data_IF_939832841367
#
_entry.id   IF_939832841367
#
_cell.length_a   1.000
_cell.length_b   1.000
_cell.length_c   1.000
_cell.angle_alpha   90.00
_cell.angle_beta   90.00
_cell.angle_gamma   90.00
#
_symmetry.space_group_name_H-M   'P 1'
#
loop_
_entity.id
_entity.type
_entity.pdbx_description
1 polymer ?
#
# COMPACT_ATOMS: atom_id res chain seq x y z
N UNK A 1 -3.46 -3.18 18.23
CA UNK A 1 -2.28 -2.28 18.04
C UNK A 1 -2.20 -1.02 18.35
N UNK A 2 -2.56 -0.31 18.39
CA UNK A 2 -2.47 1.19 19.01
C UNK A 2 -2.52 1.13 20.39
N UNK A 3 -2.93 -0.04 21.12
CA UNK A 3 -2.23 0.18 22.51
C UNK A 3 -0.67 -0.87 22.59
N UNK A 4 -0.75 -2.19 21.61
CA UNK A 4 0.11 -2.97 21.56
C UNK A 4 2.09 -1.95 21.16
N UNK A 5 1.66 -0.62 20.27
CA UNK A 5 2.40 0.31 19.86
C UNK A 5 2.74 0.80 21.12
N UNK A 6 1.80 1.82 21.81
CA UNK A 6 2.27 2.18 23.56
C UNK A 6 3.39 1.61 24.29
N UNK A 7 3.14 0.26 24.28
CA UNK A 7 4.21 -0.18 25.24
C UNK A 7 5.25 -0.96 24.51
N UNK A 8 5.60 -0.91 23.12
CA UNK A 8 6.75 -1.37 22.52
C UNK A 8 7.66 -0.05 22.61
N UNK A 9 8.19 0.54 23.26
CA UNK A 9 9.33 1.35 23.27
C UNK A 9 10.56 1.66 22.28
N UNK A 10 10.49 2.49 21.56
CA UNK A 10 11.38 2.61 20.60
C UNK A 10 11.21 2.27 18.85
N UNK A 11 9.51 2.37 18.57
CA UNK A 11 9.23 2.26 17.66
C UNK A 11 7.98 3.48 17.07
N UNK A 12 8.62 3.90 16.20
CA UNK A 12 8.13 5.21 15.51
C UNK A 12 6.86 4.50 14.99
N UNK A 13 6.84 3.96 14.09
CA UNK A 13 5.50 3.21 13.48
C UNK A 13 5.46 2.20 13.00
N UNK A 14 4.50 1.45 12.54
CA UNK A 14 4.19 -0.05 12.06
C UNK A 14 4.38 0.18 10.66
N UNK A 15 5.07 -0.29 9.57
CA UNK A 15 4.93 -0.93 8.17
C UNK A 15 4.85 -2.39 8.00
N UNK A 16 3.58 -2.56 7.11
CA UNK A 16 2.80 -3.39 7.22
C UNK A 16 2.62 -3.84 5.09
N UNK A 17 2.04 -5.28 5.00
CA UNK A 17 1.28 -5.36 3.16
C UNK A 17 0.03 -5.49 3.75
N UNK A 18 0.15 -6.84 2.76
CA UNK A 18 -0.64 -7.73 3.09
C UNK A 18 -2.18 -7.29 2.63
N UNK A 19 -2.56 -6.49 3.17
CA UNK A 19 -3.86 -5.62 2.44
C UNK A 19 -3.70 -5.07 1.42
N UNK A 20 -4.77 -5.45 0.33
CA UNK A 20 -5.05 -4.70 -0.95
C UNK A 20 -5.80 -2.85 -0.33
N UNK A 21 -4.84 -2.10 -0.98
CA UNK A 21 -5.20 -0.80 -0.71
C UNK A 21 -4.95 0.00 -1.92
N UNK A 22 -6.30 0.82 -2.40
CA UNK A 22 -6.51 1.27 -3.97
C UNK A 22 -5.39 2.10 -4.50
N UNK A 23 -4.66 3.09 -3.18
CA UNK A 23 -3.99 3.72 -3.33
C UNK A 23 -2.42 3.12 -3.87
N UNK A 24 -2.26 1.81 -3.15
CA UNK A 24 -0.92 1.77 -2.92
C UNK A 24 -0.13 1.81 -1.89
N UNK A 25 -0.90 2.74 -0.84
CA UNK A 25 -0.45 2.68 0.74
C UNK A 25 -1.61 3.12 1.22
N UNK A 26 -1.80 3.00 2.65
CA UNK A 26 -2.60 3.53 3.55
C UNK A 26 -2.30 3.88 4.78
N UNK A 27 -2.58 4.75 5.00
CA UNK A 27 -2.17 5.22 6.65
C UNK A 27 -3.00 5.09 7.54
N UNK A 28 -2.97 4.45 8.99
CA UNK A 28 -4.11 4.10 9.61
C UNK A 28 -3.67 4.48 11.08
N UNK A 29 -4.67 3.97 12.43
CA UNK A 29 -4.27 4.02 13.79
C UNK A 29 -3.35 5.26 14.22
N UNK A 30 -3.95 6.74 13.43
CA UNK A 30 -3.52 7.66 14.09
C UNK A 30 -2.12 8.05 13.01
N UNK A 31 -1.55 7.67 12.42
CA UNK A 31 -0.82 7.57 11.21
C UNK A 31 0.39 6.64 12.08
N UNK A 32 -0.28 5.72 12.96
CA UNK A 32 1.32 4.91 13.85
C UNK A 32 1.32 3.49 12.93
N UNK A 33 0.43 3.69 11.43
CA UNK A 33 0.33 2.11 11.09
C UNK A 33 0.58 2.54 9.41
N UNK A 34 1.47 2.14 8.72
CA UNK A 34 0.64 2.45 6.67
C UNK A 34 1.11 0.82 6.67
N UNK A 35 0.04 0.36 5.41
CA UNK A 35 -0.61 -0.40 4.85
C UNK A 35 0.54 0.05 3.34
N UNK A 36 1.35 -0.95 2.84
CA UNK A 36 1.94 -0.50 1.62
C UNK A 36 1.64 -1.67 0.62
N UNK A 37 1.37 -1.60 -0.49
CA UNK A 37 1.00 -2.71 -0.89
C UNK A 37 1.56 -2.69 -2.66
N UNK A 38 2.44 -2.91 -3.08
CA UNK A 38 3.37 -2.84 -4.20
C UNK A 38 2.97 -3.64 -6.16
N UNK A 39 1.64 -4.07 -5.75
CA UNK A 39 1.75 -4.89 -6.90
C UNK A 39 0.13 -4.32 -7.61
N UNK A 40 0.46 -3.40 -9.17
CA UNK A 40 -0.55 -2.90 -9.27
C UNK A 40 -1.50 -3.39 -10.39
N UNK A 41 -3.17 -3.00 -10.35
CA UNK A 41 -3.73 -3.47 -10.51
C UNK A 41 -3.90 -5.18 -10.17
N UNK A 42 -4.27 -5.66 -9.04
CA UNK A 42 -3.65 -7.07 -8.63
C UNK A 42 -4.93 -7.71 -8.73
N UNK A 43 -4.22 -9.09 -9.66
CA UNK A 43 -5.27 -10.51 -10.06
C UNK A 43 -5.96 -9.44 -11.36
N UNK A 44 -5.14 -8.38 -11.88
CA UNK A 44 -5.97 -7.65 -12.96
C UNK A 44 -7.10 -7.44 -12.94
N UNK A 45 -7.68 -7.02 -12.04
CA UNK A 45 -9.08 -7.20 -11.49
C UNK A 45 -8.91 -5.95 -10.79
N UNK A 46 -8.68 -5.78 -9.81
CA UNK A 46 -8.43 -4.43 -8.75
C UNK A 46 -8.51 -3.40 -8.85
N UNK A 47 -7.54 -2.73 -10.26
CA UNK A 47 -7.66 -1.30 -10.47
C UNK A 47 -6.80 -0.68 -9.74
N UNK A 48 -5.80 -1.14 -8.79
CA UNK A 48 -5.40 -0.56 -7.44
C UNK A 48 -4.03 0.41 -8.11
N UNK A 49 -3.56 0.85 -7.76
CA UNK A 49 -2.21 1.37 -7.96
C UNK A 49 -1.36 0.92 -6.58
N UNK A 50 -0.37 0.73 -7.06
CA UNK A 50 0.97 0.02 -6.34
C UNK A 50 1.87 1.34 -5.31
N UNK A 51 2.41 0.97 -4.65
CA UNK A 51 3.64 1.89 -3.88
C UNK A 51 4.81 1.51 -3.57
N UNK A 52 6.03 2.06 -3.51
CA UNK A 52 6.83 1.71 -2.40
C UNK A 52 7.34 2.88 -1.48
N UNK A 53 7.55 2.52 -0.46
CA UNK A 53 8.09 3.96 0.60
C UNK A 53 9.51 3.31 0.71
N UNK A 54 10.23 4.67 0.20
CA UNK A 54 11.55 4.93 0.32
C UNK A 54 12.12 5.59 1.91
N UNK A 55 13.32 5.20 2.12
CA UNK A 55 13.72 5.22 3.91
C UNK A 55 14.99 5.98 3.45
N UNK A 56 15.42 7.49 4.01
CA UNK A 56 16.73 7.83 3.69
C UNK A 56 17.26 7.20 4.96
N UNK A 57 18.77 7.86 5.25
CA UNK A 57 19.71 7.61 6.02
C UNK A 57 19.39 8.40 7.54
N UNK A 58 18.29 9.73 7.46
CA UNK A 58 17.67 10.23 8.60
C UNK A 58 16.08 9.76 8.64
N UNK A 59 16.10 8.66 8.30
CA UNK A 59 14.30 7.99 8.88
C UNK A 59 13.47 8.77 8.62
N UNK A 60 13.55 9.74 7.28
CA UNK A 60 12.81 10.56 6.37
C UNK A 60 11.73 9.81 5.29
N UNK A 61 11.19 9.95 5.43
CA UNK A 61 10.20 9.04 4.09
C UNK A 61 9.36 9.74 3.22
N UNK A 62 9.55 8.93 1.50
CA UNK A 62 8.88 9.24 0.75
C UNK A 62 7.29 7.70 0.56
N UNK A 63 6.76 8.39 -0.73
CA UNK A 63 5.85 7.39 -1.17
C UNK A 63 6.05 7.64 -2.82
N UNK A 64 6.45 6.45 -3.35
CA UNK A 64 6.43 6.46 -5.27
C UNK A 64 5.16 5.68 -5.04
N UNK A 65 4.31 6.17 -5.66
CA UNK A 65 2.88 5.90 -6.18
C UNK A 65 3.58 5.06 -7.92
N UNK A 66 3.08 3.89 -8.34
CA UNK A 66 3.02 3.29 -9.55
C UNK A 66 1.64 2.66 -10.06
N UNK A 67 1.35 2.91 -11.66
CA UNK A 67 0.49 2.37 -12.01
C UNK A 67 1.00 1.35 -12.96
N UNK A 68 0.03 -0.02 -12.94
CA UNK A 68 0.50 -1.06 -13.99
C UNK A 68 1.54 -0.66 -15.13
N UNK A 69 2.71 -1.53 -15.64
CA UNK A 69 3.31 -1.25 -16.73
C UNK A 69 2.21 -1.23 -18.25
N UNK A 70 2.63 -0.20 -19.27
CA UNK A 70 1.63 -0.75 -20.26
C UNK A 70 2.01 -2.06 -20.82
N UNK A 71 0.59 -2.77 -21.23
CA UNK A 71 0.43 -3.94 -21.73
C UNK A 71 0.36 -4.07 -23.29
N UNK A 72 1.35 -4.18 -24.51
CA UNK A 72 1.59 -4.73 -25.50
C UNK A 72 0.36 -5.39 -25.67
N UNK A 73 -0.88 -4.98 -26.42
CA UNK A 73 -1.89 -5.64 -27.18
C UNK A 73 -3.10 -6.09 -26.22
N UNK A 74 -3.39 -5.65 -24.99
CA UNK A 74 -4.56 -6.17 -24.43
C UNK A 74 -5.56 -5.20 -24.05
N UNK A 75 -6.72 -4.88 -24.39
CA UNK A 75 -7.92 -4.38 -23.97
C UNK A 75 -7.67 -3.72 -22.66
N UNK A 76 -8.94 -2.70 -22.50
CA UNK A 76 -8.61 -1.84 -21.15
C UNK A 76 -9.68 -2.64 -20.56
N UNK A 77 -8.88 -2.89 -19.29
CA UNK A 77 -9.58 -4.11 -18.30
C UNK A 77 -10.67 -3.28 -17.57
N UNK A 78 -11.81 -3.22 -17.49
CA UNK A 78 -12.98 -2.92 -16.50
C UNK A 78 -12.42 -2.84 -14.95
N UNK A 79 -12.98 -1.73 -14.10
CA UNK A 79 -12.36 -1.34 -12.85
C UNK A 79 -13.68 -2.14 -12.23
N UNK A 80 -13.26 -3.64 -11.53
CA UNK A 80 -13.95 -3.92 -10.41
C UNK A 80 -13.09 -4.64 -9.30
N UNK A 81 -13.09 -4.07 -8.23
CA UNK A 81 -12.33 -4.79 -7.07
C UNK A 81 -13.74 -5.80 -6.67
N UNK A 82 -13.14 -6.94 -6.16
CA UNK A 82 -14.25 -7.92 -5.66
C UNK A 82 -14.61 -7.65 -4.03
N UNK A 83 -15.50 -7.59 -3.80
CA UNK A 83 -15.77 -7.71 -1.95
C UNK A 83 -15.30 -8.18 -1.22
N UNK A 84 -14.65 -9.46 -1.62
CA UNK A 84 -13.40 -10.17 -0.80
C UNK A 84 -12.06 -9.30 -0.15
N UNK A 85 -11.94 -8.72 -1.25
CA UNK A 85 -10.76 -7.41 -0.88
C UNK A 85 -10.79 -6.49 0.16
N UNK A 86 -12.24 -6.23 0.39
CA UNK A 86 -13.12 -4.95 1.39
C UNK A 86 -12.47 -5.34 2.63
#
# INVERSE_FOLDING_TARGET
IKELLKYTKGFTHVLRAHKLVIEGYNWCHDKNVVTIFSAPNYCYRCGNQAAIMELDDSLKYSFLQFDPAPRRGEPHVTRKTPDYFL
#
